data_IF_479742621920
#
_entry.id   IF_479742621920
#
_cell.length_a   1.000
_cell.length_b   1.000
_cell.length_c   1.000
_cell.angle_alpha   90.00
_cell.angle_beta   90.00
_cell.angle_gamma   90.00
#
_symmetry.space_group_name_H-M   'P 1'
#
loop_
_entity.id
_entity.type
_entity.pdbx_description
1 polymer ?
#
# COMPACT_ATOMS: atom_id res chain seq x y z
N UNK A 1 26.37 25.83 27.02
CA UNK A 1 26.53 25.05 26.10
C UNK A 1 25.40 24.06 26.12
N UNK A 2 24.33 24.37 25.46
CA UNK A 2 23.08 23.91 25.77
C UNK A 2 22.85 23.09 24.47
N UNK A 3 22.86 21.96 25.10
CA UNK A 3 22.58 20.39 24.09
C UNK A 3 21.33 21.11 23.36
N UNK A 4 20.87 21.20 22.10
CA UNK A 4 19.82 21.55 21.11
C UNK A 4 19.44 19.93 20.86
N UNK A 5 18.78 19.20 21.89
CA UNK A 5 18.61 17.59 21.88
C UNK A 5 17.58 18.00 20.39
N UNK A 6 17.86 18.16 19.34
CA UNK A 6 17.12 17.89 18.31
C UNK A 6 16.51 16.51 17.95
N UNK A 7 15.46 16.63 19.03
CA UNK A 7 14.52 15.67 18.50
C UNK A 7 13.52 16.11 17.58
N UNK A 8 13.38 15.86 16.54
CA UNK A 8 12.49 15.89 16.02
C UNK A 8 10.97 15.35 15.91
N UNK A 9 10.51 15.82 17.04
CA UNK A 9 9.41 15.82 17.20
C UNK A 9 8.12 15.97 15.51
N UNK A 10 8.30 15.22 15.14
CA UNK A 10 7.83 15.41 13.58
C UNK A 10 5.90 15.57 14.21
N UNK A 11 6.12 16.61 14.32
CA UNK A 11 4.42 17.50 14.67
C UNK A 11 3.54 17.03 13.95
N UNK A 12 3.48 16.22 12.52
CA UNK A 12 3.13 15.38 12.09
C UNK A 12 2.07 14.20 12.07
N UNK A 13 3.23 13.47 13.09
CA UNK A 13 3.13 11.77 13.34
C UNK A 13 1.66 11.53 14.11
N UNK A 14 1.12 12.24 14.50
CA UNK A 14 -0.71 11.85 14.67
C UNK A 14 -0.67 10.02 14.92
N UNK A 15 -1.98 10.06 15.74
CA UNK A 15 -2.20 8.49 16.00
C UNK A 15 -2.80 8.35 14.98
N UNK A 16 -3.44 8.87 14.23
CA UNK A 16 -4.18 8.66 12.87
C UNK A 16 -2.82 8.54 11.80
N UNK A 17 -2.22 9.00 11.54
CA UNK A 17 -0.91 8.81 10.41
C UNK A 17 -0.56 7.56 10.34
N UNK A 18 0.06 7.14 11.78
CA UNK A 18 0.58 5.76 11.94
C UNK A 18 -0.70 4.57 11.71
N UNK A 19 -1.79 4.71 12.17
CA UNK A 19 -2.73 3.81 11.70
C UNK A 19 -2.76 3.56 10.30
N UNK A 20 -2.78 5.03 9.24
CA UNK A 20 -3.45 4.79 8.14
C UNK A 20 -1.55 4.24 7.71
N UNK A 21 -0.48 4.48 8.10
CA UNK A 21 0.91 4.09 7.58
C UNK A 21 0.71 2.27 7.75
N UNK A 22 0.67 2.18 8.91
CA UNK A 22 0.32 0.56 9.27
C UNK A 22 -0.82 -0.06 8.38
N UNK A 23 -1.77 0.26 7.93
CA UNK A 23 -3.05 -0.02 7.06
C UNK A 23 -2.18 0.07 5.51
N UNK A 24 -1.54 0.99 5.34
CA UNK A 24 -0.85 0.95 3.94
C UNK A 24 0.01 0.06 3.46
N UNK A 25 1.03 -0.56 5.10
CA UNK A 25 1.80 -1.33 4.64
C UNK A 25 1.02 -2.93 4.94
N UNK A 26 0.09 -2.77 5.52
CA UNK A 26 -0.88 -4.35 5.20
C UNK A 26 -1.68 -4.42 3.53
N UNK A 27 -2.05 -3.60 2.85
CA UNK A 27 -2.24 -3.40 1.67
C UNK A 27 -1.45 -3.80 0.85
N UNK A 28 -0.22 -3.24 0.72
CA UNK A 28 1.17 -3.33 0.22
C UNK A 28 1.64 -4.65 0.16
N UNK A 29 1.40 -5.29 1.59
CA UNK A 29 1.67 -6.97 1.58
C UNK A 29 1.15 -7.63 0.62
N UNK A 30 -0.55 -7.03 0.60
CA UNK A 30 -1.75 -7.89 0.19
C UNK A 30 -1.49 -8.01 -1.17
N UNK A 31 -1.17 -6.83 -1.57
CA UNK A 31 -1.10 -6.79 -3.21
C UNK A 31 0.17 -7.41 -4.19
N UNK A 32 1.31 -7.52 -3.03
CA UNK A 32 2.20 -8.07 -3.45
C UNK A 32 2.16 -9.82 -3.38
N UNK A 33 1.02 -9.96 -2.36
CA UNK A 33 0.69 -11.31 -2.64
C UNK A 33 -0.35 -12.13 -3.58
N UNK A 34 -0.60 -11.22 -4.05
CA UNK A 34 -1.73 -11.03 -5.22
C UNK A 34 -1.07 -11.01 -6.72
N UNK A 35 -0.01 -10.44 -6.20
CA UNK A 35 1.28 -10.28 -7.98
C UNK A 35 1.36 -12.02 -8.06
N UNK A 36 1.72 -12.09 -6.88
CA UNK A 36 2.34 -13.25 -6.69
C UNK A 36 1.54 -14.63 -7.46
N UNK A 37 0.57 -14.51 -6.75
CA UNK A 37 -0.69 -15.33 -6.95
C UNK A 37 -1.22 -15.27 -8.74
N UNK A 38 -1.17 -14.02 -9.31
CA UNK A 38 -1.44 -13.46 -10.59
C UNK A 38 -0.26 -14.34 -11.77
N UNK A 39 0.78 -14.13 -11.30
CA UNK A 39 1.96 -14.30 -11.40
C UNK A 39 2.24 -16.09 -12.11
N UNK A 40 1.52 -16.80 -11.05
CA UNK A 40 1.78 -18.40 -10.74
C UNK A 40 0.59 -18.88 -12.02
N UNK A 41 -0.14 -17.95 -11.83
CA UNK A 41 -1.60 -18.80 -12.32
C UNK A 41 -1.57 -18.37 -13.86
N UNK A 42 -0.89 -17.49 -14.06
CA UNK A 42 -0.18 -16.82 -15.82
C UNK A 42 0.85 -17.97 -16.51
N UNK A 43 1.94 -18.09 -15.44
CA UNK A 43 2.33 -19.59 -15.91
C UNK A 43 1.79 -21.11 -15.69
N UNK A 44 1.05 -21.10 -15.11
CA UNK A 44 -0.21 -22.73 -15.32
C UNK A 44 -0.26 -22.49 -16.87
N UNK A 45 -0.29 -23.68 -17.74
CA UNK A 45 -0.74 -23.93 -18.74
C UNK A 45 -2.21 -24.89 -18.34
N UNK A 46 -2.94 -23.99 -19.51
CA UNK A 46 -4.29 -24.30 -19.06
C UNK A 46 -5.49 -22.97 -18.33
N UNK A 47 -4.39 -22.01 -17.54
CA UNK A 47 -5.37 -20.62 -17.15
C UNK A 47 -6.43 -20.35 -16.98
N UNK A 48 -6.41 -20.21 -16.02
CA UNK A 48 -8.34 -20.16 -15.43
C UNK A 48 -8.49 -18.36 -15.59
N UNK A 49 -8.86 -18.50 -16.68
CA UNK A 49 -8.95 -16.71 -17.09
C UNK A 49 -10.11 -15.66 -16.30
N UNK A 50 -11.17 -16.33 -15.53
CA UNK A 50 -12.05 -16.17 -14.94
C UNK A 50 -11.35 -15.94 -13.34
N UNK A 51 -10.46 -17.05 -12.98
CA UNK A 51 -9.36 -16.15 -11.62
C UNK A 51 -8.46 -15.26 -11.91
N UNK A 52 -8.17 -15.47 -12.81
CA UNK A 52 -6.97 -14.25 -13.30
C UNK A 52 -7.41 -13.02 -13.62
N UNK A 53 -8.72 -13.22 -14.11
CA UNK A 53 -9.73 -11.43 -14.15
C UNK A 53 -10.29 -10.93 -12.65
N UNK A 54 -10.58 -11.98 -11.51
CA UNK A 54 -11.03 -12.04 -10.39
C UNK A 54 -9.74 -11.45 -9.52
N UNK A 55 -8.48 -11.83 -9.47
CA UNK A 55 -7.13 -11.40 -8.73
C UNK A 55 -6.72 -10.24 -9.56
N UNK A 56 -6.37 -9.96 -10.93
CA UNK A 56 -6.39 -8.29 -11.08
C UNK A 56 -7.63 -7.76 -10.89
N UNK A 57 -8.82 -7.70 -10.51
CA UNK A 57 -9.94 -6.76 -10.34
C UNK A 57 -9.25 -6.22 -9.06
N UNK A 58 -9.51 -7.61 -8.14
CA UNK A 58 -8.53 -7.39 -6.20
C UNK A 58 -7.58 -6.63 -6.37
N UNK A 59 -6.51 -6.92 -7.02
CA UNK A 59 -5.36 -6.18 -7.11
C UNK A 59 -5.45 -4.60 -7.28
N UNK A 60 -6.32 -4.43 -8.38
CA UNK A 60 -6.89 -2.94 -8.99
C UNK A 60 -7.36 -2.23 -7.68
N UNK A 61 -8.10 -2.70 -7.13
CA UNK A 61 -9.20 -2.52 -5.62
C UNK A 61 -8.17 -1.97 -4.66
N UNK A 62 -7.24 -2.80 -4.30
CA UNK A 62 -6.05 -2.66 -3.13
C UNK A 62 -5.08 -1.57 -3.57
N UNK A 63 -4.73 -1.19 -5.25
CA UNK A 63 -3.88 0.18 -5.57
C UNK A 63 -4.47 1.06 -5.24
N UNK A 64 -5.91 1.26 -5.81
CA UNK A 64 -6.65 2.01 -5.50
C UNK A 64 -7.11 2.85 -4.02
N UNK A 65 -6.87 1.71 -3.21
CA UNK A 65 -7.18 1.99 -2.06
C UNK A 65 -5.46 2.75 -0.72
N UNK A 66 -4.44 2.19 -1.48
CA UNK A 66 -3.13 2.26 -1.35
C UNK A 66 -2.96 3.66 -1.68
N UNK A 67 -3.07 4.01 -2.97
CA UNK A 67 -3.68 5.49 -3.19
C UNK A 67 -4.13 6.20 -2.52
N UNK A 68 -5.31 6.27 -2.36
CA UNK A 68 -6.19 7.01 -1.38
C UNK A 68 -5.87 7.15 0.35
N UNK A 69 -5.10 6.00 0.45
CA UNK A 69 -3.81 6.29 1.96
C UNK A 69 -2.91 7.21 1.92
N UNK A 70 -2.09 6.88 0.96
CA UNK A 70 -1.08 7.81 0.16
C UNK A 70 -1.37 9.31 0.13
N UNK A 71 -2.26 9.27 -0.81
CA UNK A 71 -2.97 11.06 -0.85
C UNK A 71 -3.29 11.38 0.27
N UNK A 72 -4.02 10.69 1.43
CA UNK A 72 -4.28 11.46 2.72
C UNK A 72 -2.79 11.45 3.57
N UNK A 73 -1.91 10.55 3.39
CA UNK A 73 -1.01 10.71 4.45
C UNK A 73 0.26 11.66 3.66
N UNK A 74 0.02 12.15 2.45
CA UNK A 74 0.87 12.94 2.13
C UNK A 74 0.34 13.65 0.90
N UNK A 75 -0.41 14.85 1.25
CA UNK A 75 -1.48 15.40 0.87
C UNK A 75 -0.74 16.86 -0.81
N UNK A 76 0.70 16.34 -0.56
CA UNK A 76 1.70 17.53 -0.88
C UNK A 76 2.76 16.95 -2.23
N UNK A 77 2.29 15.93 -2.83
CA UNK A 77 3.18 15.50 -4.10
C UNK A 77 2.21 15.69 -5.63
N UNK A 78 1.23 15.66 -5.34
CA UNK A 78 -0.07 15.69 -6.43
C UNK A 78 -0.06 17.60 -6.54
N UNK A 79 0.89 17.98 -7.50
CA UNK A 79 0.95 19.56 -8.06
C UNK A 79 1.81 18.94 -9.26
#
# INVERSE_FOLDING_TARGET
MDSEDGTGFDINDTPERRALKARLMEYREEHRALDSAIFALQEQSGGDALQLARLKKRKLVLRDQIKWIEDRLMPDIIA
#
